data_IF_512500873789
#
_entry.id   IF_512500873789
#
_cell.length_a   1.000
_cell.length_b   1.000
_cell.length_c   1.000
_cell.angle_alpha   90.00
_cell.angle_beta   90.00
_cell.angle_gamma   90.00
#
_symmetry.space_group_name_H-M   'P 1'
#
loop_
_entity.id
_entity.type
_entity.pdbx_description
1 polymer ?
#
# COMPACT_ATOMS: atom_id res chain seq x y z
N UNK A 1 18.73 8.53 -5.74
CA UNK A 1 19.47 7.80 -4.73
C UNK A 1 18.89 8.02 -3.43
N UNK A 2 18.33 7.39 -2.18
CA UNK A 2 18.16 7.73 -1.16
C UNK A 2 19.06 8.94 -0.33
N UNK A 3 19.39 9.73 -0.15
CA UNK A 3 19.91 11.05 0.32
C UNK A 3 20.27 10.55 2.15
N UNK A 4 20.33 9.45 2.31
CA UNK A 4 20.57 8.78 3.88
C UNK A 4 21.41 7.51 3.82
N UNK A 5 22.32 7.51 4.84
CA UNK A 5 22.69 6.19 5.04
C UNK A 5 22.34 4.97 6.20
N UNK A 6 22.70 3.77 5.99
CA UNK A 6 22.01 2.67 6.55
C UNK A 6 21.23 2.93 8.31
N UNK A 7 22.63 4.02 8.86
CA UNK A 7 22.36 3.99 10.44
C UNK A 7 20.93 5.36 10.31
N UNK A 8 20.95 6.09 9.70
CA UNK A 8 20.02 7.13 9.28
C UNK A 8 18.93 7.09 8.63
N UNK A 9 18.84 5.73 8.44
CA UNK A 9 17.52 5.57 7.62
C UNK A 9 15.86 5.36 8.61
N UNK A 10 16.02 5.19 9.91
CA UNK A 10 14.91 5.47 10.49
C UNK A 10 14.47 7.36 10.92
N UNK A 11 15.82 8.08 10.80
CA UNK A 11 15.52 9.53 10.66
C UNK A 11 14.88 9.93 9.74
N UNK A 12 15.20 9.59 8.30
CA UNK A 12 15.00 10.02 6.97
C UNK A 12 13.64 9.57 7.54
N UNK A 13 13.23 8.03 7.52
CA UNK A 13 11.88 7.64 8.23
C UNK A 13 11.40 8.35 8.15
N UNK A 14 10.75 9.08 9.63
CA UNK A 14 10.60 9.91 10.56
C UNK A 14 10.16 11.25 9.79
N UNK A 15 11.09 11.73 9.00
CA UNK A 15 10.86 12.91 8.30
C UNK A 15 10.06 12.82 7.03
N UNK A 16 10.26 11.42 6.41
CA UNK A 16 9.61 11.76 4.95
C UNK A 16 8.54 10.16 4.51
N UNK A 17 8.66 9.57 6.01
CA UNK A 17 7.43 8.79 5.63
C UNK A 17 6.06 9.45 6.02
N UNK A 18 5.57 10.10 5.38
CA UNK A 18 3.83 10.86 6.28
C UNK A 18 2.80 11.01 5.38
N UNK A 19 1.43 10.77 6.29
CA UNK A 19 0.72 10.91 5.04
C UNK A 19 -0.14 9.85 4.59
N UNK A 20 -0.42 9.94 2.93
CA UNK A 20 -1.01 9.14 2.83
C UNK A 20 0.43 8.64 1.38
N UNK A 21 0.23 7.11 1.40
CA UNK A 21 1.31 6.30 0.27
C UNK A 21 0.42 5.68 -0.15
N UNK A 22 0.27 5.52 -1.60
CA UNK A 22 -0.74 4.46 -2.27
C UNK A 22 -0.11 2.86 -2.49
N UNK A 23 -0.67 2.41 -3.31
CA UNK A 23 -0.19 0.97 -3.77
C UNK A 23 -0.22 1.65 -5.37
N UNK A 24 0.56 1.42 -5.98
CA UNK A 24 0.37 1.80 -7.98
C UNK A 24 -0.06 0.44 -8.34
N UNK A 25 -1.28 0.25 -8.91
CA UNK A 25 -1.60 -0.57 -9.86
C UNK A 25 -0.76 -1.20 -10.94
N UNK A 26 -0.61 -1.84 -11.41
CA UNK A 26 0.02 -2.90 -12.02
C UNK A 26 -1.29 -2.90 -13.50
N UNK A 27 -1.01 -2.56 -14.71
CA UNK A 27 -2.34 -2.74 -15.55
C UNK A 27 -1.20 -3.73 -17.11
N UNK A 28 -1.95 -4.44 -17.23
CA UNK A 28 -2.19 -5.54 -18.34
C UNK A 28 -2.71 -5.30 -19.58
N UNK A 29 -1.66 -4.95 -21.00
CA UNK A 29 -2.18 -5.44 -22.18
C UNK A 29 -3.54 -6.85 -22.35
N UNK A 30 -4.23 -6.09 -23.59
CA UNK A 30 -5.23 -7.29 -23.96
C UNK A 30 -4.15 -8.82 -24.31
N UNK A 31 -2.96 -8.49 -24.73
CA UNK A 31 -2.34 -9.83 -24.73
C UNK A 31 -1.49 -9.96 -23.92
N UNK A 32 -1.86 -9.98 -22.49
CA UNK A 32 -1.45 -10.35 -21.12
C UNK A 32 0.00 -9.53 -21.12
N UNK A 33 0.88 -8.80 -21.60
CA UNK A 33 1.52 -7.75 -21.38
C UNK A 33 1.99 -7.06 -20.30
N UNK A 34 2.82 -6.44 -19.87
CA UNK A 34 3.06 -4.71 -19.11
C UNK A 34 2.23 -3.78 -19.82
N UNK A 35 1.74 -3.24 -19.48
CA UNK A 35 1.01 -2.20 -20.07
C UNK A 35 2.26 -0.89 -19.59
N UNK A 36 3.32 -0.27 -20.28
CA UNK A 36 4.10 0.55 -19.53
C UNK A 36 3.57 1.70 -19.84
N UNK A 37 2.66 2.02 -21.10
CA UNK A 37 2.35 3.31 -20.87
C UNK A 37 1.01 3.66 -19.83
N UNK A 38 0.23 2.25 -19.75
CA UNK A 38 -0.90 2.50 -18.49
C UNK A 38 -0.39 2.86 -17.50
N UNK A 39 1.09 2.55 -17.15
CA UNK A 39 1.60 2.01 -15.75
C UNK A 39 2.04 3.81 -15.94
N UNK A 40 2.31 4.12 -16.39
CA UNK A 40 3.29 5.94 -16.61
C UNK A 40 1.88 6.58 -16.80
N UNK A 41 0.65 6.53 -17.06
CA UNK A 41 -0.36 7.41 -16.87
C UNK A 41 -1.27 7.04 -15.36
N UNK A 42 -1.04 6.03 -15.00
CA UNK A 42 -1.23 5.74 -13.60
C UNK A 42 -0.33 6.31 -12.30
N UNK A 43 0.87 6.64 -12.66
CA UNK A 43 1.71 7.00 -11.45
C UNK A 43 1.90 8.37 -11.97
N UNK A 44 1.28 9.58 -12.33
CA UNK A 44 1.39 10.76 -12.97
C UNK A 44 -0.54 10.73 -12.28
N UNK A 45 -1.08 10.37 -12.86
CA UNK A 45 -3.00 10.30 -12.06
C UNK A 45 -3.03 10.47 -10.81
N UNK A 46 -1.81 9.26 -9.97
CA UNK A 46 -1.69 9.18 -8.44
C UNK A 46 -1.04 10.46 -7.75
N UNK A 47 0.05 10.89 -8.51
CA UNK A 47 0.54 12.15 -7.98
C UNK A 47 0.03 13.24 -7.95
N UNK A 48 -0.90 13.14 -9.13
CA UNK A 48 -1.64 14.46 -9.21
C UNK A 48 -2.84 14.63 -8.01
N UNK A 49 -3.74 13.15 -7.43
CA UNK A 49 -4.19 13.29 -6.05
C UNK A 49 -4.16 13.66 -4.85
N UNK A 50 -2.37 14.15 -4.87
CA UNK A 50 -1.91 14.83 -3.81
C UNK A 50 -1.11 13.73 -3.11
N UNK A 51 -1.23 12.22 -2.71
CA UNK A 51 -0.25 11.38 -2.31
C UNK A 51 0.90 11.32 -2.20
N UNK A 52 1.90 11.38 -0.90
CA UNK A 52 3.15 12.02 -0.12
C UNK A 52 3.81 10.78 -0.70
N UNK A 53 3.95 9.44 -1.52
CA UNK A 53 4.67 8.70 -1.74
C UNK A 53 3.55 7.78 -1.71
N UNK A 54 4.28 6.45 -2.74
CA UNK A 54 4.05 5.47 -3.56
C UNK A 54 4.45 4.13 -3.22
N UNK A 55 4.21 3.09 -3.15
CA UNK A 55 4.80 1.81 -3.38
C UNK A 55 4.54 0.85 -4.82
N UNK A 56 5.14 -0.04 -4.92
CA UNK A 56 5.01 -0.88 -6.45
C UNK A 56 4.91 -2.24 -5.83
N UNK A 57 4.80 -2.94 -7.27
CA UNK A 57 4.52 -4.56 -7.10
C UNK A 57 4.24 -5.10 -5.39
N UNK A 58 3.14 -4.25 -4.51
CA UNK A 58 2.20 -5.32 -3.56
C UNK A 58 1.44 -5.49 -4.32
N UNK A 59 0.30 -5.81 -2.85
CA UNK A 59 -0.92 -6.26 -3.31
C UNK A 59 -1.87 -6.36 -4.36
N UNK A 60 -1.95 -5.14 -4.56
CA UNK A 60 -2.86 -4.62 -5.90
C UNK A 60 -1.76 -4.47 -7.21
N UNK A 61 -0.69 -4.36 -7.10
CA UNK A 61 0.52 -4.75 -7.80
C UNK A 61 0.62 -5.63 -8.38
N UNK A 62 0.36 -6.60 -8.33
CA UNK A 62 0.06 -8.49 -8.45
C UNK A 62 1.84 -9.01 -8.85
N UNK A 63 2.45 -8.58 -7.61
CA UNK A 63 3.72 -9.45 -7.77
C UNK A 63 3.99 -10.75 -7.86
N UNK A 64 2.87 -11.29 -7.35
CA UNK A 64 3.09 -12.96 -7.79
C UNK A 64 2.73 -13.15 -9.36
N UNK A 65 2.15 -12.33 -9.90
CA UNK A 65 1.70 -12.81 -11.32
C UNK A 65 3.21 -12.01 -12.37
N UNK A 66 4.22 -11.60 -11.84
CA UNK A 66 4.99 -10.19 -12.53
C UNK A 66 6.32 -11.36 -12.50
N UNK A 67 6.83 -11.60 -14.13
CA UNK A 67 8.34 -12.20 -14.07
C UNK A 67 9.48 -11.28 -13.24
N UNK A 68 10.28 -12.05 -13.36
CA UNK A 68 11.42 -11.04 -12.71
C UNK A 68 11.63 -10.10 -13.93
N UNK A 69 12.08 -9.92 -14.80
CA UNK A 69 12.27 -8.66 -15.75
C UNK A 69 11.00 -7.71 -15.75
N UNK A 70 9.98 -8.22 -15.79
CA UNK A 70 8.90 -7.55 -15.30
C UNK A 70 8.53 -6.05 -14.18
N UNK A 71 9.07 -7.27 -13.12
CA UNK A 71 8.85 -6.65 -11.42
C UNK A 71 10.40 -5.29 -11.93
N UNK A 72 11.19 -5.75 -12.35
CA UNK A 72 12.40 -4.81 -12.53
C UNK A 72 12.29 -3.91 -13.50
N UNK A 73 10.74 -3.82 -14.14
CA UNK A 73 11.03 -2.70 -15.62
C UNK A 73 9.64 -2.21 -14.92
N UNK A 74 8.79 -2.51 -14.21
CA UNK A 74 8.04 -1.77 -13.26
C UNK A 74 8.98 -0.73 -12.12
N UNK A 75 9.96 -1.54 -11.75
CA UNK A 75 10.59 -0.22 -10.56
C UNK A 75 11.56 0.62 -11.60
N UNK A 76 12.09 0.59 -13.00
CA UNK A 76 12.44 1.35 -13.45
C UNK A 76 11.63 2.77 -13.97
N UNK A 77 10.08 2.42 -14.27
CA UNK A 77 9.07 2.70 -14.60
C UNK A 77 8.82 3.89 -13.66
N UNK A 78 8.68 3.41 -12.28
CA UNK A 78 8.22 4.04 -11.20
C UNK A 78 9.36 5.30 -10.61
N UNK A 79 10.72 5.23 -10.93
CA UNK A 79 11.63 5.26 -10.51
C UNK A 79 11.60 6.54 -11.58
N UNK A 80 11.52 6.43 -12.86
CA UNK A 80 11.75 7.68 -13.47
C UNK A 80 10.13 8.77 -13.59
N UNK A 81 9.16 8.25 -13.87
CA UNK A 81 7.93 8.84 -12.70
C UNK A 81 7.92 9.86 -11.96
N UNK A 82 9.14 9.36 -10.78
CA UNK A 82 8.88 9.90 -9.70
C UNK A 82 9.84 10.75 -9.40
N UNK A 83 10.79 11.17 -10.72
CA UNK A 83 11.73 12.49 -10.86
C UNK A 83 12.57 12.28 -8.96
N UNK A 84 12.71 11.53 -8.66
CA UNK A 84 13.34 11.82 -6.96
C UNK A 84 12.78 12.81 -6.31
N UNK A 85 11.31 13.38 -6.58
CA UNK A 85 10.61 14.32 -5.49
C UNK A 85 9.79 13.99 -4.83
N UNK A 86 9.40 12.29 -5.46
CA UNK A 86 8.28 11.94 -4.65
C UNK A 86 8.61 10.72 -4.27
N UNK A 87 8.49 9.89 -3.03
CA UNK A 87 9.56 9.44 -2.10
C UNK A 87 8.70 7.58 -2.48
N UNK A 88 9.32 6.77 -3.11
CA UNK A 88 9.18 5.45 -3.41
C UNK A 88 9.40 4.47 -2.66
N UNK A 89 8.70 3.40 -2.67
CA UNK A 89 8.89 2.14 -1.91
C UNK A 89 9.06 0.77 -2.88
N UNK A 90 9.67 -0.03 -3.19
CA UNK A 90 9.71 -1.31 -3.85
C UNK A 90 9.47 -2.48 -2.53
N UNK A 91 8.60 -3.25 -3.35
CA UNK A 91 8.43 -4.14 -2.62
C UNK A 91 9.02 -5.65 -3.20
N UNK A 92 9.71 -5.93 -2.45
CA UNK A 92 10.86 -7.17 -2.86
C UNK A 92 10.63 -8.48 -2.62
N UNK A 93 10.17 -8.72 -1.75
CA UNK A 93 9.39 -10.29 -1.02
C UNK A 93 9.37 -11.25 -1.99
N UNK A 94 10.07 -12.42 -1.85
CA UNK A 94 9.99 -13.33 -2.69
C UNK A 94 10.39 -14.91 -1.86
N UNK A 95 9.92 -15.82 -2.45
CA UNK A 95 10.52 -17.41 -2.18
C UNK A 95 11.92 -17.54 -1.96
N UNK A 96 12.70 -16.91 -2.83
CA UNK A 96 14.00 -16.81 -2.70
C UNK A 96 15.00 -16.01 -2.43
N UNK A 97 15.68 -16.45 -1.57
CA UNK A 97 16.58 -15.40 -0.72
C UNK A 97 17.54 -14.52 -1.85
N UNK A 98 18.07 -15.44 -2.67
CA UNK A 98 18.63 -14.65 -4.61
C UNK A 98 17.64 -13.71 -5.20
N UNK A 99 16.40 -14.04 -5.51
CA UNK A 99 15.96 -13.18 -5.96
C UNK A 99 15.53 -12.00 -5.29
N UNK A 100 14.90 -12.38 -3.86
CA UNK A 100 14.81 -11.07 -2.89
C UNK A 100 15.80 -9.89 -3.00
N UNK A 101 16.86 -10.32 -2.58
CA UNK A 101 18.29 -9.59 -2.68
C UNK A 101 18.53 -8.92 -4.48
N UNK A 102 18.46 -9.69 -5.25
CA UNK A 102 18.65 -8.88 -6.64
C UNK A 102 17.23 -8.13 -6.83
N UNK A 103 16.21 -8.23 -6.43
CA UNK A 103 15.27 -7.04 -6.73
C UNK A 103 15.34 -6.07 -5.37
N UNK A 104 15.90 -6.17 -4.50
CA UNK A 104 16.42 -4.91 -3.63
C UNK A 104 17.97 -4.02 -3.98
N UNK A 105 18.65 -4.60 -4.70
CA UNK A 105 19.91 -4.31 -5.05
C UNK A 105 19.37 -3.46 -6.48
N UNK A 106 18.83 -4.15 -7.62
CA UNK A 106 18.29 -3.24 -8.86
C UNK A 106 17.32 -2.06 -8.51
N UNK A 107 16.17 -2.32 -7.42
CA UNK A 107 15.53 -0.71 -6.89
C UNK A 107 16.86 0.08 -5.74
N UNK A 108 17.60 -0.49 -4.79
CA UNK A 108 18.47 0.58 -4.23
C UNK A 108 19.79 1.22 -5.97
N UNK A 109 19.70 0.59 -6.72
CA UNK A 109 20.46 1.25 -8.27
C UNK A 109 19.36 2.14 -9.28
N UNK A 110 18.61 1.73 -9.10
CA UNK A 110 17.16 2.74 -10.02
C UNK A 110 17.06 4.27 -8.70
N UNK A 111 16.96 3.88 -7.49
CA UNK A 111 16.40 5.31 -6.78
C UNK A 111 15.46 5.05 -5.80
N UNK A 112 15.03 3.95 -5.76
CA UNK A 112 13.89 3.81 -4.51
C UNK A 112 14.67 4.57 -3.29
N UNK A 113 13.62 4.45 -2.36
CA UNK A 113 13.68 5.48 -0.99
C UNK A 113 13.89 4.32 -0.25
N UNK A 114 12.79 3.00 0.13
CA UNK A 114 12.30 2.33 0.78
C UNK A 114 12.46 0.69 0.03
N UNK A 115 12.72 0.44 0.82
CA UNK A 115 12.54 -1.42 0.26
C UNK A 115 11.30 -1.66 1.37
N UNK A 116 9.84 -2.61 0.78
CA UNK A 116 8.74 -3.27 1.78
C UNK A 116 9.22 -4.78 1.26
N UNK A 117 8.95 -5.64 2.66
CA UNK A 117 9.26 -7.05 2.64
C UNK A 117 8.29 -7.46 3.49
N UNK A 118 8.16 -8.86 3.05
CA UNK A 118 6.94 -9.40 3.92
C UNK A 118 7.65 -10.91 4.40
N UNK A 119 6.91 -11.65 4.90
CA UNK A 119 7.32 -12.91 4.94
C UNK A 119 7.32 -13.98 3.86
N UNK A 120 8.77 -14.44 3.39
CA UNK A 120 8.70 -15.29 2.25
C UNK A 120 7.61 -16.67 2.55
N UNK A 121 6.17 -16.13 1.14
CA UNK A 121 5.34 -17.05 1.52
C UNK A 121 5.32 -18.66 1.84
N UNK A 122 4.68 -19.53 2.07
CA UNK A 122 4.68 -21.31 1.80
C UNK A 122 5.97 -21.99 2.58
N UNK A 123 6.78 -21.12 2.88
CA UNK A 123 7.90 -21.73 3.87
C UNK A 123 8.43 -21.29 5.16
N UNK A 124 8.25 -20.20 5.41
CA UNK A 124 7.92 -19.88 6.73
C UNK A 124 6.65 -20.34 7.73
N UNK A 125 7.30 -20.97 8.86
CA UNK A 125 6.70 -21.56 10.02
C UNK A 125 6.54 -20.90 11.39
N UNK A 126 7.69 -20.08 11.53
CA UNK A 126 8.01 -19.45 12.67
C UNK A 126 8.27 -17.90 13.00
N UNK A 127 8.18 -17.04 13.84
CA UNK A 127 8.51 -15.65 13.90
C UNK A 127 10.19 -15.57 13.39
N UNK A 128 10.80 -16.48 14.48
CA UNK A 128 12.17 -16.30 14.36
C UNK A 128 12.84 -16.47 12.75
N UNK A 129 11.88 -17.50 12.01
CA UNK A 129 12.49 -17.47 10.40
C UNK A 129 12.55 -16.30 9.61
N UNK A 130 11.13 -15.16 9.93
CA UNK A 130 10.66 -14.19 9.98
C UNK A 130 11.94 -13.20 10.06
N UNK A 131 12.27 -13.17 11.02
CA UNK A 131 13.18 -12.46 11.73
C UNK A 131 14.60 -12.26 11.43
N UNK A 132 14.72 -13.70 10.83
CA UNK A 132 16.23 -13.83 10.34
C UNK A 132 15.99 -13.86 8.78
N UNK A 133 14.99 -13.59 8.32
CA UNK A 133 14.71 -13.43 6.52
C UNK A 133 14.80 -11.96 6.19
N UNK A 134 14.17 -10.95 7.52
CA UNK A 134 14.40 -9.91 7.79
C UNK A 134 15.90 -9.16 7.83
N UNK A 135 16.39 -10.00 8.98
CA UNK A 135 17.64 -9.71 8.84
C UNK A 135 18.99 -9.86 7.37
N UNK A 136 18.53 -10.75 6.80
CA UNK A 136 19.01 -11.61 5.48
C UNK A 136 18.93 -9.90 4.61
N UNK A 137 17.84 -9.45 4.26
CA UNK A 137 17.90 -8.17 3.62
C UNK A 137 18.60 -7.27 4.08
N UNK A 138 17.81 -6.63 5.73
CA UNK A 138 18.87 -5.91 6.36
C UNK A 138 20.39 -5.80 5.94
N UNK A 139 20.89 -6.70 6.27
CA UNK A 139 22.76 -6.84 5.89
C UNK A 139 23.11 -6.48 4.29
N UNK A 140 22.40 -6.26 3.71
CA UNK A 140 22.74 -7.03 2.37
C UNK A 140 22.42 -5.51 1.41
N UNK A 141 21.49 -4.46 2.39
CA UNK A 141 20.99 -3.21 1.96
C UNK A 141 21.05 -2.02 2.58
N UNK A 142 21.66 -0.48 1.70
CA UNK A 142 21.55 -0.05 2.33
C UNK A 142 20.73 1.13 3.31
N UNK A 143 19.27 0.51 1.77
CA UNK A 143 18.31 1.43 2.21
C UNK A 143 17.17 0.93 3.54
N UNK A 144 16.52 1.65 4.20
CA UNK A 144 15.32 1.67 4.90
C UNK A 144 14.29 0.47 4.51
N UNK A 145 13.90 -0.27 5.78
CA UNK A 145 13.19 -1.50 5.97
C UNK A 145 11.80 -1.27 6.15
N UNK A 146 10.76 -1.30 5.85
CA UNK A 146 9.30 -1.76 6.30
C UNK A 146 9.13 -2.91 5.94
N UNK A 147 8.94 -3.64 7.06
CA UNK A 147 8.08 -5.37 7.28
C UNK A 147 6.76 -4.74 6.77
N UNK A 148 6.07 -5.91 6.11
CA UNK A 148 4.42 -6.14 5.35
C UNK A 148 4.16 -6.87 6.08
N UNK A 149 3.38 -6.97 7.55
CA UNK A 149 2.45 -8.16 8.24
C UNK A 149 1.54 -8.06 7.75
N UNK A 150 1.18 -9.60 7.01
CA UNK A 150 -0.03 -9.57 6.44
C UNK A 150 -0.50 -11.29 6.27
N UNK A 151 -1.61 -11.81 6.72
CA UNK A 151 -2.18 -12.95 6.75
C UNK A 151 -1.53 -13.71 5.04
N UNK A 152 -1.51 -12.84 4.48
CA UNK A 152 -1.40 -13.31 2.68
C UNK A 152 -0.16 -14.12 2.71
N UNK A 153 0.95 -13.94 3.62
CA UNK A 153 1.96 -14.32 3.42
C UNK A 153 2.19 -15.91 3.79
N UNK A 154 1.19 -15.89 4.82
CA UNK A 154 1.24 -17.66 5.35
C UNK A 154 1.43 -17.01 6.83
N UNK A 155 2.23 -16.57 7.54
CA UNK A 155 2.52 -15.89 8.73
C UNK A 155 2.03 -15.02 9.25
N UNK A 156 1.58 -14.12 10.51
CA UNK A 156 1.29 -12.81 10.92
C UNK A 156 2.76 -13.17 12.62
N UNK A 157 2.93 -12.27 12.57
CA UNK A 157 4.45 -11.47 13.29
C UNK A 157 3.54 -10.96 14.67
N UNK A 158 3.90 -11.56 15.67
CA UNK A 158 2.59 -11.17 17.29
C UNK A 158 3.95 -9.61 17.57
N UNK A 159 3.69 -9.18 18.86
CA UNK A 159 3.82 -8.05 18.69
C UNK A 159 5.62 -7.72 18.58
N UNK A 160 5.90 -9.15 20.31
CA UNK A 160 7.29 -9.09 20.22
C UNK A 160 8.51 -9.44 19.17
N UNK A 161 7.67 -10.18 17.95
CA UNK A 161 8.18 -10.55 17.25
C UNK A 161 8.54 -9.03 16.34
N UNK A 162 7.39 -8.61 15.97
CA UNK A 162 7.54 -7.00 15.28
C UNK A 162 8.43 -6.32 15.80
N UNK A 163 8.66 -6.39 17.33
CA UNK A 163 9.59 -5.55 17.81
C UNK A 163 11.26 -5.64 17.61
N UNK A 164 11.21 -6.77 17.65
CA UNK A 164 12.75 -7.81 17.45
C UNK A 164 12.99 -7.23 15.75
N UNK A 165 11.95 -7.47 14.98
CA UNK A 165 12.09 -6.94 13.56
C UNK A 165 12.48 -5.24 13.56
N UNK A 166 12.03 -4.50 14.13
CA UNK A 166 12.32 -3.33 14.38
C UNK A 166 13.54 -2.85 15.03
N UNK A 167 13.81 -3.78 15.97
CA UNK A 167 15.48 -3.36 16.58
C UNK A 167 16.24 -4.47 15.22
N UNK A 168 16.60 -4.16 14.17
CA UNK A 168 17.29 -4.39 13.31
C UNK A 168 17.50 -3.07 12.40
N UNK A 169 19.16 -2.96 12.54
CA UNK A 169 19.50 -0.83 12.72
C UNK A 169 18.86 -0.36 11.63
N UNK A 170 18.63 -0.64 10.23
CA UNK A 170 17.41 -0.22 9.09
C UNK A 170 16.16 -1.03 8.46
N UNK A 171 15.91 -1.13 9.24
CA UNK A 171 13.87 -1.78 9.65
C UNK A 171 13.58 -0.48 10.27
N UNK A 172 13.03 0.28 9.53
CA UNK A 172 12.10 1.77 9.89
C UNK A 172 10.86 1.63 10.30
N UNK A 173 10.17 0.45 10.51
CA UNK A 173 8.81 0.21 10.77
C UNK A 173 8.14 -0.84 9.88
N UNK A 174 7.01 -0.96 10.40
CA UNK A 174 6.11 -2.03 10.17
C UNK A 174 4.86 -1.27 9.28
N UNK A 175 3.88 -1.85 8.14
CA UNK A 175 3.16 -1.83 7.69
C UNK A 175 1.93 -3.41 8.51
N UNK A 176 1.41 -3.07 9.43
CA UNK A 176 1.02 -3.46 9.98
C UNK A 176 -0.71 -4.08 9.17
N UNK A 177 -0.53 -5.13 8.76
CA UNK A 177 -2.01 -5.35 8.09
C UNK A 177 -2.43 -6.92 8.45
N UNK A 178 -2.26 -7.35 9.91
CA UNK A 178 -3.07 -8.72 10.12
C UNK A 178 -4.48 -8.54 10.17
N UNK A 179 -5.48 -7.80 9.79
CA UNK A 179 -6.73 -7.64 10.12
C UNK A 179 -6.81 -7.83 12.00
N UNK A 180 -6.02 -8.17 12.53
CA UNK A 180 -6.14 -8.33 14.35
C UNK A 180 -6.47 -6.45 14.97
N UNK A 181 -7.02 -6.28 15.12
CA UNK A 181 -7.56 -5.07 15.91
C UNK A 181 -6.51 -4.54 17.13
N UNK A 182 -6.38 -5.79 18.16
CA UNK A 182 -5.66 -6.22 19.11
C UNK A 182 -4.29 -5.91 18.92
N UNK A 183 -3.92 -6.57 18.03
CA UNK A 183 -2.36 -6.66 17.84
C UNK A 183 -1.97 -5.34 16.60
N UNK A 184 -2.62 -4.80 16.42
CA UNK A 184 -2.64 -3.34 15.57
C UNK A 184 -2.40 -1.99 16.62
N UNK A 185 -3.26 -2.25 17.19
CA UNK A 185 -3.32 -1.57 18.60
C UNK A 185 -1.80 -1.32 19.72
N UNK A 186 -1.69 -3.17 20.34
CA UNK A 186 -0.57 -3.64 20.91
C UNK A 186 1.00 -2.98 19.97
N UNK A 187 0.93 -3.29 18.83
CA UNK A 187 2.00 -2.54 18.06
C UNK A 187 2.40 -1.09 18.08
N UNK A 188 1.08 -0.35 17.83
CA UNK A 188 1.55 1.24 17.92
C UNK A 188 1.61 1.35 19.90
N UNK A 189 1.38 0.74 20.41
CA UNK A 189 1.69 1.31 21.73
C UNK A 189 3.06 0.71 22.19
N UNK A 190 3.28 -0.21 21.57
CA UNK A 190 4.60 -0.73 22.37
C UNK A 190 5.52 -0.54 21.53
N UNK A 191 5.69 -0.25 19.93
CA UNK A 191 6.88 -0.14 19.14
C UNK A 191 6.56 1.45 18.29
N UNK A 192 5.43 1.76 18.46
CA UNK A 192 5.71 3.28 17.63
C UNK A 192 6.09 4.31 18.13
N UNK A 193 7.01 4.55 19.40
CA UNK A 193 7.88 5.21 19.86
C UNK A 193 9.13 5.30 19.06
N UNK A 194 9.45 4.45 18.71
CA UNK A 194 10.81 3.46 18.50
C UNK A 194 10.92 3.66 16.63
N UNK A 195 9.83 3.17 16.51
CA UNK A 195 9.76 2.37 15.11
C UNK A 195 8.13 3.33 14.13
N UNK A 196 8.13 3.50 13.06
CA UNK A 196 7.21 3.79 12.28
C UNK A 196 6.23 2.38 12.05
N UNK A 197 4.66 2.62 12.93
CA UNK A 197 3.64 1.84 12.56
C UNK A 197 2.41 2.04 11.99
N UNK A 198 2.54 1.26 10.86
CA UNK A 198 0.97 2.21 9.72
C UNK A 198 0.03 0.96 9.76
N UNK A 199 -1.19 1.44 10.44
CA UNK A 199 -2.41 0.00 10.14
C UNK A 199 -3.31 0.81 8.80
N UNK A 200 -3.11 0.14 7.87
CA UNK A 200 -3.68 0.53 6.41
C UNK A 200 -5.17 0.64 6.26
N UNK A 201 -5.82 1.12 7.59
CA UNK A 201 -7.09 1.43 7.69
C UNK A 201 -7.46 2.35 8.72
N UNK A 202 -8.51 3.65 8.33
CA UNK A 202 -8.76 4.58 8.78
C UNK A 202 -9.06 4.53 10.60
N UNK A 203 -9.85 3.25 10.81
CA UNK A 203 -9.81 2.84 12.53
C UNK A 203 -9.25 3.51 13.16
N UNK A 204 -8.10 3.37 13.00
CA UNK A 204 -6.68 3.69 13.74
C UNK A 204 -6.64 4.59 13.56
N UNK A 205 -7.33 5.39 13.70
CA UNK A 205 -6.67 7.18 13.89
C UNK A 205 -7.54 7.19 14.76
N UNK A 206 -8.83 7.02 14.37
CA UNK A 206 -9.83 7.97 15.77
C UNK A 206 -9.35 6.61 17.06
N UNK A 207 -9.05 5.52 17.14
CA UNK A 207 -8.37 4.27 17.70
C UNK A 207 -6.69 5.41 18.80
N UNK A 208 -6.28 5.97 17.84
CA UNK A 208 -4.93 6.94 18.16
C UNK A 208 -5.22 7.85 19.24
N UNK A 209 -6.54 8.66 18.48
CA UNK A 209 -6.86 9.99 19.30
C UNK A 209 -7.32 9.40 21.00
N UNK A 210 -8.46 8.26 20.52
CA UNK A 210 -8.94 7.85 22.12
C UNK A 210 -7.54 7.14 23.25
N UNK A 211 -5.96 6.34 22.41
CA UNK A 211 -5.73 5.84 23.33
C UNK A 211 -3.99 6.57 23.20
N UNK A 212 -4.07 7.69 22.36
CA UNK A 212 -2.68 8.72 22.98
C UNK A 212 -1.98 7.95 22.39
N UNK A 213 -1.84 7.65 20.94
CA UNK A 213 -0.93 6.84 19.98
C UNK A 213 -0.86 7.64 19.39
N UNK A 214 0.29 8.22 18.08
CA UNK A 214 -0.08 8.68 16.81
C UNK A 214 0.27 7.49 15.45
N UNK A 215 -0.07 7.86 14.35
CA UNK A 215 -0.19 7.50 12.93
C UNK A 215 0.64 8.48 12.03
N UNK A 216 1.82 8.22 11.49
CA UNK A 216 2.21 9.66 11.22
C UNK A 216 1.96 8.79 9.58
N UNK A 217 1.86 7.95 8.81
CA UNK A 217 2.12 7.72 7.25
C UNK A 217 0.71 6.84 7.37
N UNK A 218 0.23 6.82 6.32
CA UNK A 218 -0.88 5.75 6.01
C UNK A 218 -0.23 4.82 4.68
N UNK A 219 -0.22 3.61 4.84
CA UNK A 219 0.40 2.77 4.03
C UNK A 219 -0.81 2.34 3.28
N UNK A 220 -1.62 2.63 2.64
CA UNK A 220 -3.52 2.77 2.49
C UNK A 220 -3.22 0.95 1.91
N UNK A 221 -4.38 0.10 2.00
CA UNK A 221 -4.90 -0.41 0.77
C UNK A 221 -5.67 -0.83 -0.19
N UNK A 222 -5.02 0.44 -1.07
CA UNK A 222 -5.41 1.54 -2.46
C UNK A 222 -6.36 2.00 -2.35
N UNK A 223 -6.61 3.08 -1.48
CA UNK A 223 -7.64 3.70 -0.51
C UNK A 223 -7.80 5.14 -1.66
N UNK A 224 -6.94 5.77 -1.83
CA UNK A 224 -7.01 7.04 -2.35
C UNK A 224 -7.54 7.06 -3.97
N UNK A 225 -6.40 6.40 -4.79
CA UNK A 225 -7.38 6.40 -5.97
C UNK A 225 -8.30 6.03 -6.36
N UNK A 226 -9.14 5.24 -5.36
CA UNK A 226 -10.35 4.64 -5.21
C UNK A 226 -11.29 5.48 -5.15
N UNK A 227 -10.82 6.57 -4.11
CA UNK A 227 -12.15 7.69 -3.49
C UNK A 227 -11.62 8.99 -4.02
N UNK A 228 -10.75 9.25 -4.42
CA UNK A 228 -10.24 10.87 -5.11
C UNK A 228 -10.17 11.04 -6.29
N UNK A 229 -10.36 12.33 -6.59
CA UNK A 229 -10.05 13.11 -8.06
C UNK A 229 -9.01 13.91 -7.79
N UNK A 230 -8.51 14.64 -9.13
CA UNK A 230 -7.69 15.30 -9.00
C UNK A 230 -8.33 17.14 -7.80
N UNK A 231 -9.28 17.18 -8.52
CA UNK A 231 -9.87 18.16 -7.71
C UNK A 231 -10.45 18.19 -6.73
N UNK A 232 -10.74 17.14 -5.86
CA UNK A 232 -11.60 16.34 -4.97
C UNK A 232 -11.08 15.44 -4.37
N UNK A 233 -9.92 15.36 -3.81
CA UNK A 233 -8.65 14.36 -3.03
C UNK A 233 -9.30 14.39 -1.56
N UNK A 234 -10.74 14.44 -1.19
CA UNK A 234 -11.02 14.13 0.02
C UNK A 234 -10.41 12.94 1.03
N UNK A 235 -9.98 11.93 0.56
CA UNK A 235 -9.46 10.98 1.30
C UNK A 235 -7.73 11.28 2.00
N UNK A 236 -7.22 11.67 0.88
CA UNK A 236 -5.93 12.52 0.95
C UNK A 236 -5.68 13.62 1.76
N UNK A 237 -6.95 14.23 1.74
CA UNK A 237 -7.31 15.38 2.83
C UNK A 237 -7.61 14.73 4.20
N UNK A 238 -8.50 13.96 4.51
CA UNK A 238 -8.43 12.82 5.36
C UNK A 238 -7.70 12.55 6.57
N UNK A 239 -6.30 12.16 5.82
CA UNK A 239 -5.34 11.78 6.34
C UNK A 239 -3.97 12.88 6.42
N UNK A 240 -4.55 13.66 5.98
CA UNK A 240 -3.59 14.94 6.02
C UNK A 240 -4.07 15.88 7.37
N UNK A 241 -5.33 16.03 7.41
CA UNK A 241 -5.70 16.64 8.55
C UNK A 241 -5.71 15.33 9.76
N UNK A 242 -5.86 13.80 9.77
CA UNK A 242 -5.52 13.42 10.94
C UNK A 242 -4.27 13.27 11.16
N UNK A 243 -3.25 13.37 10.43
CA UNK A 243 -1.80 13.40 10.38
C UNK A 243 -1.62 15.03 11.77
N UNK A 244 -1.87 15.88 11.40
CA UNK A 244 -2.10 16.87 11.53
C UNK A 244 -2.70 17.43 13.52
N UNK A 245 -3.77 16.12 13.63
CA UNK A 245 -3.87 16.00 14.67
C UNK A 245 -5.58 16.66 14.66
N UNK A 246 -5.84 17.11 13.38
CA UNK A 246 -7.67 17.94 13.22
C UNK A 246 -7.91 16.73 12.53
N UNK A 247 -8.19 15.64 13.25
CA UNK A 247 -8.80 14.15 12.99
C UNK A 247 -10.83 14.71 13.04
N UNK A 248 -11.45 14.57 12.31
CA UNK A 248 -13.05 14.68 12.34
C UNK A 248 -13.56 13.65 11.50
N UNK A 249 -14.46 13.44 12.66
CA UNK A 249 -15.42 12.55 12.34
C UNK A 249 -16.43 13.04 11.28
N UNK A 250 -17.26 14.30 11.29
CA UNK A 250 -18.45 14.49 10.55
C UNK A 250 -17.19 15.20 8.91
N UNK A 251 -16.19 14.91 9.02
CA UNK A 251 -15.33 15.07 7.71
C UNK A 251 -15.73 13.80 6.74
N UNK A 252 -14.87 12.78 7.83
CA UNK A 252 -15.16 11.29 7.13
C UNK A 252 -16.40 11.04 6.88
N UNK A 253 -17.47 11.11 7.94
CA UNK A 253 -19.01 10.61 7.73
C UNK A 253 -19.54 11.17 6.54
N UNK A 254 -19.15 12.19 5.89
CA UNK A 254 -19.46 13.64 4.98
C UNK A 254 -18.89 12.86 3.90
N UNK A 255 -17.82 12.72 3.28
CA UNK A 255 -16.87 12.37 2.20
C UNK A 255 -16.08 11.13 2.02
N UNK A 256 -15.75 10.49 3.24
CA UNK A 256 -15.15 9.41 2.97
C UNK A 256 -15.81 8.18 3.39
N UNK A 257 -16.45 8.12 4.66
CA UNK A 257 -17.29 7.00 4.52
C UNK A 257 -18.69 6.53 3.51
N UNK A 258 -18.77 7.18 2.66
CA UNK A 258 -20.24 6.62 1.66
C UNK A 258 -19.53 5.99 0.70
N UNK A 259 -18.24 6.42 -0.04
CA UNK A 259 -17.64 5.82 -0.92
C UNK A 259 -16.76 4.40 -0.40
N UNK A 260 -16.03 4.23 0.66
CA UNK A 260 -15.68 3.59 1.69
C UNK A 260 -16.72 2.01 1.78
N UNK A 261 -17.76 2.38 2.42
CA UNK A 261 -18.60 1.16 2.33
C UNK A 261 -19.04 1.11 1.30
N UNK A 262 -19.17 1.91 -0.38
CA UNK A 262 -19.59 0.72 -0.98
C UNK A 262 -17.87 -0.35 -2.04
N UNK A 263 -16.77 0.32 -1.46
CA UNK A 263 -15.51 -0.35 -1.29
C UNK A 263 -15.40 -1.62 -0.89
N UNK A 264 -15.74 -1.28 0.80
CA UNK A 264 -15.83 -2.58 1.53
C UNK A 264 -17.08 -3.85 0.97
N UNK A 265 -17.74 -3.08 0.61
CA UNK A 265 -19.27 -3.88 0.22
C UNK A 265 -18.96 -4.98 -1.21
N UNK A 266 -17.81 -4.35 -1.74
CA UNK A 266 -17.61 -4.89 -3.34
C UNK A 266 -15.80 -5.54 -2.87
N UNK A 267 -15.05 -5.10 -2.14
CA UNK A 267 -14.05 -5.92 -1.62
C UNK A 267 -14.35 -7.06 -0.90
N UNK A 268 -15.39 -7.40 -0.09
CA UNK A 268 -15.99 -8.50 0.71
C UNK A 268 -16.62 -9.49 -0.15
N UNK A 269 -17.87 -8.85 -1.44
CA UNK A 269 -18.19 -9.66 -2.63
C UNK A 269 -16.76 -10.56 -3.35
N UNK A 270 -16.22 -9.87 -4.05
CA UNK A 270 -15.00 -9.95 -4.94
C UNK A 270 -14.39 -11.28 -4.28
N UNK A 271 -14.20 -11.03 -2.88
CA UNK A 271 -13.20 -11.91 -2.01
C UNK A 271 -13.86 -13.08 -1.80
N UNK A 272 -15.44 -12.88 -1.65
CA UNK A 272 -16.20 -14.31 -1.21
C UNK A 272 -16.31 -15.20 -2.73
N UNK A 273 -16.71 -14.35 -3.95
CA UNK A 273 -16.46 -15.07 -4.98
C UNK A 273 -15.81 -15.79 -5.49
N UNK A 274 -14.28 -14.84 -5.37
CA UNK A 274 -13.09 -15.92 -5.69
C UNK A 274 -12.36 -16.67 -4.41
N UNK A 275 -13.15 -17.24 -3.38
CA UNK A 275 -12.85 -17.95 -2.74
C UNK A 275 -11.52 -17.52 -1.28
N UNK A 276 -11.25 -16.00 -1.33
CA UNK A 276 -10.65 -15.61 -0.40
C UNK A 276 -9.46 -14.97 -0.57
N UNK A 277 -9.61 -15.30 -2.49
CA UNK A 277 -8.32 -14.28 -3.09
C UNK A 277 -8.52 -13.19 -3.01
N UNK A 278 -7.30 -12.38 -3.37
CA UNK A 278 -7.02 -10.67 -3.57
C UNK A 278 -8.25 -10.12 -4.65
N UNK A 279 -8.93 -8.86 -4.46
CA UNK A 279 -9.57 -8.79 -5.49
C UNK A 279 -9.48 -7.47 -6.48
N UNK A 280 -8.14 -8.04 -7.17
CA UNK A 280 -7.33 -7.42 -7.82
C UNK A 280 -8.09 -6.84 -8.77
N UNK A 281 -9.09 -7.84 -9.38
CA UNK A 281 -9.91 -7.46 -10.36
C UNK A 281 -10.93 -6.45 -10.41
N UNK A 282 -11.64 -6.30 -9.00
CA UNK A 282 -12.59 -5.52 -8.48
C UNK A 282 -11.93 -3.79 -8.37
N UNK A 283 -10.36 -4.28 -7.83
CA UNK A 283 -9.30 -2.18 -7.52
C UNK A 283 -9.57 -2.02 -9.33
N UNK A 284 -9.17 -3.40 -10.24
CA UNK A 284 -9.04 -2.76 -11.53
C UNK A 284 -9.87 -2.12 -12.12
N UNK A 285 -10.93 -2.72 -12.03
CA UNK A 285 -12.30 -2.38 -12.48
C UNK A 285 -12.74 -1.20 -12.62
N UNK A 286 -12.31 -0.94 -10.87
CA UNK A 286 -12.73 0.20 -9.78
C UNK A 286 -11.64 1.41 -10.06
N UNK A 287 -10.29 1.04 -10.66
CA UNK A 287 -9.38 1.80 -11.01
C UNK A 287 -9.72 2.73 -12.68
N UNK A 288 -10.28 1.70 -13.47
CA UNK A 288 -10.83 2.52 -14.88
C UNK A 288 -11.88 3.22 -15.10
N UNK A 289 -12.71 3.31 -13.77
CA UNK A 289 -13.94 3.83 -13.42
C UNK A 289 -13.24 5.46 -12.86
N UNK A 290 -12.19 5.15 -11.97
CA UNK A 290 -11.55 6.58 -11.62
C UNK A 290 -10.57 7.02 -13.22
N UNK A 291 -10.57 6.21 -13.55
CA UNK A 291 -9.51 6.90 -15.32
C UNK A 291 -8.00 6.59 -14.66
N UNK A 292 -7.77 5.01 -13.91
CA UNK A 292 -6.43 4.75 -14.38
C UNK A 292 -6.92 3.75 -15.29
N UNK A 293 -5.94 3.16 -16.13
CA UNK A 293 -5.24 2.02 -16.84
C UNK A 293 -5.04 0.68 -15.82
N UNK A 294 -6.24 -0.04 -15.79
CA UNK A 294 -6.59 -1.53 -15.00
C UNK A 294 -6.31 -2.67 -16.01
N UNK A 295 -7.01 -2.63 -17.05
CA UNK A 295 -6.92 -3.97 -17.76
C UNK A 295 -7.53 -5.06 -16.95
N UNK A 296 -7.03 -6.54 -17.40
CA UNK A 296 -7.31 -7.77 -16.88
C UNK A 296 -6.72 -8.00 -15.89
N UNK A 297 -6.65 -9.29 -15.04
CA UNK A 297 -6.07 -9.99 -13.98
C UNK A 297 -5.50 -10.92 -14.25
N UNK A 298 -4.08 -11.37 -14.34
CA UNK A 298 -3.30 -12.30 -14.90
C UNK A 298 -3.95 -14.18 -13.94
N UNK A 299 -3.90 -14.54 -14.94
CA UNK A 299 -4.33 -16.08 -14.12
C UNK A 299 -3.32 -16.29 -12.65
N UNK A 300 -3.51 -17.19 -11.76
CA UNK A 300 -4.99 -17.79 -11.92
C UNK A 300 -6.44 -16.68 -11.38
N UNK A 301 -6.43 -16.00 -11.21
CA UNK A 301 -7.00 -14.89 -10.58
C UNK A 301 -8.12 -14.18 -12.01
N UNK A 302 -9.11 -14.04 -11.84
CA UNK A 302 -10.43 -14.17 -12.85
C UNK A 302 -10.66 -12.45 -12.73
N UNK A 303 -11.19 -12.51 -13.67
CA UNK A 303 -12.06 -10.48 -13.50
C UNK A 303 -13.86 -11.02 -13.51
N UNK A 304 -13.82 -9.80 -12.94
CA UNK A 304 -15.57 -9.11 -13.12
C UNK A 304 -15.76 -9.24 -14.16
N UNK A 305 -16.89 -9.79 -14.41
CA UNK A 305 -18.14 -10.07 -15.74
C UNK A 305 -18.79 -8.75 -16.26
N UNK A 306 -18.62 -8.47 -16.93
CA UNK A 306 -19.32 -7.40 -17.83
C UNK A 306 -20.63 -6.69 -17.21
N UNK A 307 -21.21 -7.64 -16.20
CA UNK A 307 -22.52 -6.79 -15.73
C UNK A 307 -22.30 -6.49 -14.09
N UNK A 308 -20.97 -7.33 -13.45
CA UNK A 308 -20.23 -6.81 -12.26
C UNK A 308 -19.96 -5.65 -12.33
N UNK A 309 -19.33 -5.44 -13.54
CA UNK A 309 -18.36 -4.21 -13.97
C UNK A 309 -19.08 -3.18 -13.89
N UNK A 310 -20.75 -3.40 -14.14
CA UNK A 310 -21.21 -2.16 -14.83
C UNK A 310 -22.46 -2.00 -13.55
N UNK A 311 -22.10 -2.75 -12.72
CA UNK A 311 -23.01 -2.18 -11.28
C UNK A 311 -22.11 -1.77 -10.55
N UNK A 312 -20.85 -2.24 -10.46
CA UNK A 312 -19.94 -1.11 -9.75
C UNK A 312 -19.57 0.25 -10.27
N UNK A 313 -19.47 0.23 -11.78
CA UNK A 313 -19.47 1.39 -12.33
C UNK A 313 -20.48 2.71 -11.46
N UNK A 314 -21.80 2.01 -11.70
CA UNK A 314 -23.06 2.74 -11.21
C UNK A 314 -22.75 2.87 -9.82
N UNK A 315 -22.62 2.37 -8.92
CA UNK A 315 -22.22 2.48 -7.74
C UNK A 315 -21.52 3.24 -7.46
N UNK A 316 -20.28 3.35 -7.74
CA UNK A 316 -19.14 4.69 -7.76
C UNK A 316 -19.54 6.01 -7.73
N UNK A 317 -20.50 5.58 -9.37
CA UNK A 317 -20.26 7.38 -9.74
C UNK A 317 -21.30 7.91 -8.91
N UNK A 318 -23.15 6.73 -8.92
CA UNK A 318 -23.78 7.88 -8.11
C UNK A 318 -23.59 8.15 -6.76
N UNK A 319 -22.31 7.26 -5.51
CA UNK A 319 -22.11 7.12 -4.79
C UNK A 319 -21.14 8.88 -4.70
N UNK A 320 -20.17 9.29 -5.28
CA UNK A 320 -19.50 10.35 -5.64
C UNK A 320 -19.97 11.39 -6.20
N UNK A 321 -21.49 11.56 -7.05
CA UNK A 321 -21.94 12.47 -6.94
C UNK A 321 -23.08 13.18 -6.04
N UNK A 322 -23.48 12.05 -5.08
CA UNK A 322 -23.79 12.47 -3.96
C UNK A 322 -23.01 12.95 -2.81
N UNK A 323 -21.98 13.16 -2.71
CA UNK A 323 -20.83 13.50 -1.98
C UNK A 323 -20.56 14.73 -2.22
N UNK A 324 -20.45 14.86 -4.23
CA UNK A 324 -19.90 15.92 -4.66
C UNK A 324 -21.05 17.37 -4.50
N UNK A 325 -22.36 16.97 -4.24
CA UNK A 325 -23.48 17.54 -3.72
C UNK A 325 -24.07 17.88 -2.72
N UNK A 326 -23.44 17.24 -2.07
CA UNK A 326 -23.37 17.94 -0.60
C UNK A 326 -22.06 18.61 -0.13
N UNK A 327 -21.13 18.40 -1.00
CA UNK A 327 -19.36 19.60 -0.48
C UNK A 327 -20.21 20.48 -0.91
N UNK A 328 -20.59 20.80 -2.62
CA UNK A 328 -21.49 22.20 -3.00
C UNK A 328 -22.10 23.04 -2.18
N UNK A 329 -22.92 22.10 -1.03
CA UNK A 329 -24.71 22.83 -0.02
C UNK A 329 -23.90 23.00 0.72
N UNK A 330 -22.46 23.34 1.59
CA UNK A 330 -22.02 23.30 3.08
C UNK A 330 -20.52 24.48 2.75
#
# INVERSE_FOLDING_TARGET
>A
MAEYNKTEALDWARENLRGQWTTIMTPFTHDDELDEEGLRSNIRHIRSLGTHGAGCTWGMGEFWSLTREERTKVYDVVAEEAEGDWPIGAHVTHTSAKSMLNLADHAENVGFDLLIVAAPYMVTKTEQQVIDWVKMLADNTSLGIMFYNSPQFGIVVGAQGLRSICDIPNVVGVKEASFNQALSIEAHQQIGQDAIISTPDEWILFKGQELGFEQQVMFANTSDWRFDTPDRNYYVQFIDRAMRGDLSSDFYDTHVRPIKEVSDKWWQYTVKKFGGALPASMCKSWGEVMGLAGGHVRAPLADLDDGEKSDLECEITSTLEQIYQQADQA
#
